data_IF_376527204580
#
_entry.id   IF_376527204580
#
_cell.length_a   1.000
_cell.length_b   1.000
_cell.length_c   1.000
_cell.angle_alpha   90.00
_cell.angle_beta   90.00
_cell.angle_gamma   90.00
#
_symmetry.space_group_name_H-M   'P 1'
#
loop_
_entity.id
_entity.type
_entity.pdbx_description
1 polymer ?
#
# COMPACT_ATOMS: atom_id res chain seq x y z
N UNK A 1 -17.34 -2.94 -13.83
CA UNK A 1 -16.36 -2.52 -14.43
C UNK A 1 -16.46 -3.03 -16.00
N UNK A 2 -15.57 -2.48 -16.86
CA UNK A 2 -15.06 -3.16 -18.24
C UNK A 2 -13.81 -3.65 -18.10
N UNK A 3 -13.75 -4.82 -18.94
CA UNK A 3 -12.01 -5.48 -18.82
C UNK A 3 -10.99 -4.54 -18.91
N UNK A 4 -11.30 -3.12 -19.56
CA UNK A 4 -10.54 -2.43 -20.31
C UNK A 4 -9.55 -1.15 -18.48
N UNK A 5 -10.69 -1.30 -17.65
CA UNK A 5 -10.35 -0.51 -16.09
C UNK A 5 -9.41 -0.90 -15.20
N UNK A 6 -8.99 -2.28 -15.37
CA UNK A 6 -7.31 -3.20 -15.08
C UNK A 6 -6.48 -2.56 -15.04
N UNK A 7 -6.09 -1.48 -15.66
CA UNK A 7 -4.38 -0.78 -15.22
C UNK A 7 -4.93 0.77 -13.95
N UNK A 8 -6.07 1.03 -14.27
CA UNK A 8 -6.27 1.67 -13.34
C UNK A 8 -6.47 1.33 -11.61
N UNK A 9 -7.19 0.17 -11.53
CA UNK A 9 -7.10 -0.78 -10.39
C UNK A 9 -5.45 -0.85 -9.76
N UNK A 10 -4.75 -1.54 -10.71
CA UNK A 10 -3.32 -1.84 -10.62
C UNK A 10 -2.65 -0.42 -10.05
N UNK A 11 -2.50 0.45 -11.04
CA UNK A 11 -2.44 1.49 -10.51
C UNK A 11 -2.29 2.62 -9.31
N UNK A 12 -3.56 2.56 -8.93
CA UNK A 12 -3.87 2.93 -7.37
C UNK A 12 -3.21 1.95 -6.49
N UNK A 13 -3.75 0.82 -6.45
CA UNK A 13 -2.99 -0.45 -5.84
C UNK A 13 -1.63 -0.36 -5.29
N UNK A 14 -0.66 -0.32 -6.62
CA UNK A 14 0.71 0.00 -6.55
C UNK A 14 1.32 1.32 -5.54
N UNK A 15 0.39 2.24 -6.39
CA UNK A 15 0.63 3.53 -5.22
C UNK A 15 0.60 3.45 -3.86
N UNK A 16 -0.73 3.14 -3.30
CA UNK A 16 -1.38 3.07 -2.26
C UNK A 16 -0.36 1.40 -1.11
N UNK A 17 0.19 1.01 -1.56
CA UNK A 17 1.41 0.10 -0.98
C UNK A 17 2.72 0.79 -0.65
N UNK A 18 3.14 1.61 -2.01
CA UNK A 18 3.75 2.05 -2.00
C UNK A 18 4.32 2.96 -1.29
N UNK A 19 3.37 4.14 -1.05
CA UNK A 19 3.11 5.29 -0.01
C UNK A 19 2.97 4.80 1.16
N UNK A 20 1.92 3.78 1.43
CA UNK A 20 1.73 3.11 2.93
C UNK A 20 3.41 2.40 3.52
N UNK A 21 3.99 1.84 2.55
CA UNK A 21 4.93 1.03 2.63
C UNK A 21 6.42 2.14 3.46
N UNK A 22 6.17 3.06 2.80
CA UNK A 22 7.66 4.23 2.99
C UNK A 22 6.99 4.86 3.95
N UNK A 23 5.73 5.32 4.34
CA UNK A 23 5.11 5.90 5.76
C UNK A 23 5.72 5.02 6.94
N UNK A 24 5.61 3.94 6.79
CA UNK A 24 5.74 3.22 8.18
C UNK A 24 7.04 2.72 8.27
N UNK A 25 8.52 2.63 6.68
CA UNK A 25 9.62 2.41 6.93
C UNK A 25 10.16 4.08 7.56
N UNK A 26 9.92 4.63 6.86
CA UNK A 26 10.41 6.15 7.68
C UNK A 26 10.13 6.68 9.14
N UNK A 27 8.80 5.83 9.75
CA UNK A 27 8.87 5.95 11.13
C UNK A 27 9.76 4.79 11.73
N UNK A 28 10.04 4.07 11.15
CA UNK A 28 11.26 3.07 11.52
C UNK A 28 12.66 3.75 11.64
N UNK A 29 12.85 4.47 10.35
CA UNK A 29 14.05 4.79 10.51
C UNK A 29 14.46 6.00 11.47
N UNK A 30 13.24 6.84 11.45
CA UNK A 30 12.70 7.87 12.71
C UNK A 30 12.85 7.58 14.04
N UNK A 31 12.85 6.01 14.33
CA UNK A 31 12.86 5.76 16.04
C UNK A 31 14.16 5.02 16.06
N UNK A 32 15.57 5.55 15.17
CA UNK A 32 16.55 5.26 15.54
C UNK A 32 17.20 4.05 16.04
N UNK A 33 16.24 3.28 16.20
CA UNK A 33 16.81 2.00 16.42
C UNK A 33 17.40 0.96 15.31
N UNK A 34 17.51 1.27 14.36
CA UNK A 34 18.10 0.64 13.06
C UNK A 34 19.66 0.70 13.19
N UNK A 35 20.74 0.19 13.34
CA UNK A 35 22.27 0.25 12.86
C UNK A 35 22.70 0.79 11.64
N UNK A 36 23.70 1.87 12.08
CA UNK A 36 23.96 2.33 10.27
C UNK A 36 24.40 0.97 8.89
N UNK A 37 24.62 -0.44 9.36
CA UNK A 37 24.81 -1.31 8.31
C UNK A 37 23.03 -1.77 8.13
N UNK A 38 22.00 -1.37 9.21
CA UNK A 38 20.86 -1.96 9.27
C UNK A 38 19.92 -1.07 7.98
N UNK A 39 20.33 -0.11 8.20
CA UNK A 39 19.86 1.44 7.33
C UNK A 39 20.27 1.10 6.31
N UNK A 40 21.42 1.21 5.61
CA UNK A 40 22.28 0.58 4.46
C UNK A 40 21.47 -0.37 3.91
N UNK A 41 21.27 -1.58 4.43
CA UNK A 41 21.02 -2.90 3.69
C UNK A 41 19.10 -2.45 3.51
N UNK A 42 18.29 -1.73 4.25
CA UNK A 42 17.33 -1.29 4.09
C UNK A 42 17.43 -0.07 2.74
N UNK A 43 18.03 0.77 2.74
CA UNK A 43 18.13 2.15 1.62
C UNK A 43 18.34 0.97 0.63
N UNK A 44 18.96 -0.41 0.42
CA UNK A 44 18.96 -1.44 -0.76
C UNK A 44 17.80 -1.98 -1.43
N UNK A 45 16.99 -2.14 -0.54
CA UNK A 45 15.79 -2.87 -0.73
C UNK A 45 14.31 -1.64 -1.11
N UNK A 46 14.60 -0.50 -0.73
CA UNK A 46 14.07 0.56 -1.81
C UNK A 46 13.32 0.61 -3.22
N UNK A 47 14.41 0.58 -4.01
CA UNK A 47 14.37 0.46 -5.12
C UNK A 47 12.70 -0.14 -5.55
N UNK A 48 12.26 -1.34 -5.00
CA UNK A 48 10.98 -2.20 -5.03
C UNK A 48 10.17 -1.07 -5.35
N UNK A 49 10.11 -0.26 -4.18
CA UNK A 49 9.01 1.04 -3.90
C UNK A 49 9.28 1.92 -5.59
N UNK A 50 10.25 2.16 -5.94
CA UNK A 50 10.15 3.21 -7.16
C UNK A 50 9.76 2.55 -8.24
N UNK A 51 10.11 1.29 -8.27
CA UNK A 51 9.67 0.20 -9.37
C UNK A 51 8.25 0.19 -9.35
N UNK A 52 7.15 -0.18 -7.88
CA UNK A 52 6.03 0.04 -7.83
C UNK A 52 5.09 1.51 -8.47
N UNK A 53 5.94 2.35 -7.60
CA UNK A 53 5.47 4.03 -8.25
C UNK A 53 5.74 4.39 -9.65
N UNK A 54 6.39 4.14 -10.00
CA UNK A 54 6.88 4.66 -11.18
C UNK A 54 5.84 3.28 -12.48
N UNK A 55 5.44 2.14 -11.84
CA UNK A 55 4.59 1.39 -12.67
C UNK A 55 3.47 2.11 -12.33
N UNK A 56 2.62 2.21 -11.54
CA UNK A 56 1.69 2.82 -11.06
C UNK A 56 1.76 3.71 -12.00
N UNK A 57 2.43 4.90 -12.37
CA UNK A 57 2.08 6.27 -12.75
C UNK A 57 2.12 5.70 -14.39
N UNK A 58 2.90 4.67 -15.06
CA UNK A 58 2.74 4.65 -16.06
C UNK A 58 1.54 3.95 -16.81
N UNK A 59 0.93 2.70 -15.78
CA UNK A 59 -0.21 2.13 -15.88
C UNK A 59 -1.24 3.38 -16.11
N UNK A 60 -1.15 4.15 -14.88
CA UNK A 60 -2.04 5.11 -15.39
C UNK A 60 -2.47 6.46 -16.57
N UNK A 61 -1.30 7.09 -17.19
CA UNK A 61 -1.00 7.97 -17.83
C UNK A 61 -1.01 7.30 -18.89
N UNK A 62 -0.78 6.38 -19.49
CA UNK A 62 0.05 5.74 -20.86
C UNK A 62 -1.60 5.29 -21.19
N UNK A 63 -2.48 4.67 -20.64
CA UNK A 63 -3.96 4.22 -20.67
C UNK A 63 -4.94 5.53 -20.65
N UNK A 64 -4.62 6.29 -19.79
CA UNK A 64 -5.42 8.32 -20.49
C UNK A 64 -4.99 8.42 -22.24
N UNK A 65 -3.83 8.17 -22.01
CA UNK A 65 -3.42 8.88 -23.73
C UNK A 65 -3.96 8.00 -24.42
N UNK A 66 -4.29 6.44 -24.08
CA UNK A 66 -4.55 5.18 -25.37
C UNK A 66 -6.38 5.07 -25.20
N UNK A 67 -6.56 6.16 -24.66
CA UNK A 67 -8.51 5.94 -24.15
C UNK A 67 -8.75 6.90 -25.19
N UNK A 68 -7.90 7.90 -26.22
CA UNK A 68 -8.61 8.13 -27.17
C UNK A 68 -10.32 8.94 -26.82
N UNK A 69 -10.33 9.45 -25.29
CA UNK A 69 -11.57 9.87 -25.13
C UNK A 69 -10.74 11.65 -25.48
N UNK A 70 -12.44 11.90 -26.05
CA UNK A 70 -12.26 13.73 -27.20
C UNK A 70 -12.25 14.56 -25.57
N UNK A 71 -11.83 14.57 -24.47
CA UNK A 71 -11.69 15.36 -23.59
C UNK A 71 -10.52 15.83 -23.26
N UNK A 72 -10.04 17.12 -22.73
CA UNK A 72 -8.83 17.56 -22.05
C UNK A 72 -8.02 16.69 -21.11
N UNK A 73 -7.15 15.94 -21.72
CA UNK A 73 -6.53 15.26 -21.14
C UNK A 73 -6.13 16.21 -19.23
N UNK A 74 -6.44 15.88 -18.68
CA UNK A 74 -6.30 16.46 -17.27
C UNK A 74 -5.74 15.66 -15.88
N UNK A 75 -4.66 16.36 -15.68
CA UNK A 75 -3.90 15.44 -14.65
C UNK A 75 -4.47 15.22 -12.95
N UNK A 76 -5.20 14.50 -13.15
CA UNK A 76 -5.84 14.11 -11.72
C UNK A 76 -4.68 15.03 -10.08
N UNK A 77 -5.27 15.45 -9.24
CA UNK A 77 -4.56 15.89 -8.28
C UNK A 77 -4.27 14.38 -7.56
N UNK A 78 -4.51 13.63 -7.77
CA UNK A 78 -4.33 12.17 -7.19
C UNK A 78 -2.61 11.84 -7.60
N UNK A 79 -2.82 11.72 -9.31
CA UNK A 79 -1.96 11.60 -9.99
C UNK A 79 -0.58 12.52 -9.58
N UNK A 80 -0.94 14.03 -9.60
CA UNK A 80 0.17 14.60 -8.85
C UNK A 80 0.69 14.42 -7.32
N UNK A 81 -0.41 13.94 -6.84
CA UNK A 81 0.23 13.94 -5.11
C UNK A 81 1.10 12.30 -4.77
N UNK A 82 1.00 11.47 -6.12
CA UNK A 82 1.60 10.51 -6.48
C UNK A 82 3.15 11.18 -7.09
N UNK A 83 3.39 11.50 -7.78
CA UNK A 83 4.54 11.93 -8.75
C UNK A 83 5.36 12.76 -7.88
N UNK A 84 4.51 13.77 -6.88
CA UNK A 84 5.72 14.63 -6.01
C UNK A 84 5.89 13.86 -4.89
N UNK A 85 5.51 12.92 -4.03
CA UNK A 85 5.78 11.52 -3.34
C UNK A 85 6.95 11.47 -4.35
N UNK A 86 6.63 10.69 -5.25
CA UNK A 86 7.81 9.84 -5.63
C UNK A 86 9.31 10.66 -6.02
N UNK A 87 9.16 11.72 -6.59
CA UNK A 87 10.43 12.42 -6.76
C UNK A 87 10.81 13.09 -5.67
N UNK A 88 10.22 13.66 -4.80
CA UNK A 88 10.82 13.52 -3.25
C UNK A 88 11.35 12.50 -2.81
N UNK A 89 10.86 11.49 -2.65
CA UNK A 89 11.52 10.27 -1.78
C UNK A 89 12.38 9.64 -2.63
N UNK A 90 12.47 9.60 -3.75
CA UNK A 90 13.91 9.45 -4.73
C UNK A 90 14.98 10.38 -4.54
N UNK A 91 14.64 11.74 -4.12
CA UNK A 91 15.51 12.81 -3.83
C UNK A 91 16.21 12.45 -2.63
N UNK A 92 15.30 12.20 -1.12
CA UNK A 92 15.77 11.56 -0.08
C UNK A 92 16.42 10.70 -0.60
N UNK A 93 16.38 9.44 -1.36
CA UNK A 93 16.81 8.09 -1.34
C UNK A 93 18.42 8.29 -1.83
N UNK A 94 18.59 9.06 -2.92
CA UNK A 94 19.71 9.86 -3.54
C UNK A 94 20.36 10.60 -2.45
N UNK A 95 19.86 11.05 -1.59
CA UNK A 95 20.49 11.89 -0.52
C UNK A 95 20.96 11.27 0.34
N UNK A 96 20.30 10.09 1.12
CA UNK A 96 21.10 8.88 1.89
C UNK A 96 22.08 8.51 1.13
N UNK A 97 21.83 7.80 0.17
CA UNK A 97 22.73 6.68 -0.46
C UNK A 97 24.03 7.98 -0.62
N UNK A 98 24.10 8.72 -1.17
CA UNK A 98 25.59 9.65 -1.84
C UNK A 98 25.72 10.37 -0.53
N UNK A 99 25.00 9.85 0.84
CA UNK A 99 25.58 10.72 1.70
C UNK A 99 25.28 12.39 2.13
N UNK A 100 25.06 12.97 1.03
CA UNK A 100 24.70 14.18 0.92
C UNK A 100 24.23 15.42 1.82
N UNK A 101 25.09 16.39 2.41
CA UNK A 101 24.64 17.22 3.23
C UNK A 101 25.09 16.74 5.34
N UNK A 102 24.31 17.21 5.67
CA UNK A 102 24.42 16.94 7.23
C UNK A 102 23.29 15.84 7.33
N UNK A 103 23.58 14.97 8.83
CA UNK A 103 22.28 13.93 8.96
C UNK A 103 21.04 14.64 9.23
N UNK A 104 21.02 16.32 10.07
CA UNK A 104 19.49 16.77 9.92
C UNK A 104 19.24 17.08 8.43
N UNK A 105 19.84 17.23 7.75
CA UNK A 105 18.84 17.99 6.79
C UNK A 105 18.35 16.56 5.73
N UNK A 106 18.92 15.60 5.86
CA UNK A 106 18.63 14.23 5.46
C UNK A 106 17.16 13.86 5.79
N UNK A 107 17.07 13.98 7.15
CA UNK A 107 16.49 14.06 8.53
C UNK A 107 14.70 14.87 8.35
N UNK A 108 14.94 16.39 7.71
CA UNK A 108 14.30 17.12 7.08
C UNK A 108 14.10 16.56 5.51
N UNK A 109 14.27 16.24 4.93
CA UNK A 109 14.04 15.50 3.84
C UNK A 109 13.12 14.76 4.05
N UNK A 110 13.37 13.41 5.03
CA UNK A 110 12.89 12.20 5.10
C UNK A 110 11.28 12.98 5.59
N UNK A 111 11.30 14.06 6.44
CA UNK A 111 10.03 14.38 7.10
C UNK A 111 8.92 15.21 6.55
N UNK A 112 9.36 15.72 5.47
CA UNK A 112 8.78 16.46 3.52
C UNK A 112 8.21 15.17 2.92
N UNK A 113 9.18 14.30 2.81
CA UNK A 113 8.24 13.00 1.99
C UNK A 113 7.19 12.40 3.01
N UNK A 114 7.39 12.20 4.43
CA UNK A 114 6.45 11.94 5.27
C UNK A 114 4.94 12.38 4.81
N UNK A 115 5.75 13.83 4.73
CA UNK A 115 4.12 14.89 5.26
C UNK A 115 3.81 14.74 3.44
N UNK A 116 4.25 14.45 2.78
CA UNK A 116 3.67 14.34 1.34
C UNK A 116 2.77 13.25 0.92
N UNK A 117 3.35 12.04 1.82
CA UNK A 117 2.42 10.75 1.89
C UNK A 117 1.44 11.10 2.56
N UNK A 118 1.06 11.33 3.80
CA UNK A 118 0.47 12.31 4.52
C UNK A 118 -0.57 12.92 3.70
N UNK A 119 -0.73 13.94 3.09
CA UNK A 119 -1.37 14.77 2.44
C UNK A 119 -2.03 13.42 1.29
N UNK A 120 -1.24 12.84 0.55
CA UNK A 120 -1.96 11.49 -0.25
C UNK A 120 -2.76 11.19 0.62
N UNK A 121 -2.62 10.08 1.86
CA UNK A 121 -3.51 10.01 2.53
C UNK A 121 -4.91 10.45 3.25
N UNK A 122 -4.56 11.81 3.58
CA UNK A 122 -5.63 12.25 3.81
C UNK A 122 -6.85 13.14 2.57
N UNK A 123 -5.99 13.08 1.59
CA UNK A 123 -6.86 13.20 0.01
C UNK A 123 -7.71 11.92 -0.26
N UNK A 124 -7.13 10.78 -0.15
CA UNK A 124 -7.53 9.86 -0.61
C UNK A 124 -8.20 9.30 -0.01
N UNK A 125 -8.53 9.58 1.74
CA UNK A 125 -9.83 9.81 2.33
C UNK A 125 -10.78 10.37 2.22
N UNK A 126 -10.83 12.32 1.90
CA UNK A 126 -11.49 12.81 1.45
C UNK A 126 -12.66 12.77 0.22
N UNK A 127 -11.82 11.99 -1.00
CA UNK A 127 -12.35 11.77 -2.00
C UNK A 127 -13.67 10.71 -1.88
N UNK A 128 -13.27 9.88 -0.67
CA UNK A 128 -13.96 8.37 -0.66
C UNK A 128 -14.89 8.86 0.59
N UNK A 129 -15.09 9.75 1.49
CA UNK A 129 -15.84 9.91 2.38
C UNK A 129 -17.35 9.58 2.35
N UNK A 130 -17.57 9.18 1.05
CA UNK A 130 -19.06 9.25 0.98
C UNK A 130 -19.46 7.31 0.89
N UNK A 131 -18.30 7.00 0.56
CA UNK A 131 -18.66 5.51 0.45
C UNK A 131 -17.78 4.77 1.46
N UNK A 132 -18.29 4.82 2.72
CA UNK A 132 -17.06 3.73 4.26
C UNK A 132 -16.34 2.73 3.65
N UNK A 133 -16.94 1.89 2.47
CA UNK A 133 -16.11 0.58 2.01
C UNK A 133 -14.78 1.05 1.14
N UNK A 134 -14.92 2.11 0.55
CA UNK A 134 -14.17 2.36 -0.26
C UNK A 134 -12.94 3.08 0.41
N UNK A 135 -13.40 3.98 1.34
CA UNK A 135 -12.56 4.42 2.48
C UNK A 135 -12.07 3.45 3.03
N UNK A 136 -12.23 1.96 3.44
CA UNK A 136 -11.72 1.27 4.41
C UNK A 136 -10.80 0.72 3.64
N UNK A 137 -11.24 -0.11 2.36
CA UNK A 137 -10.38 -0.58 1.60
C UNK A 137 -9.28 -0.04 1.01
N UNK A 138 -9.24 1.79 1.02
CA UNK A 138 -8.06 1.96 0.55
C UNK A 138 -7.29 2.32 1.96
N UNK A 139 -7.97 2.19 2.89
CA UNK A 139 -7.35 1.99 4.11
C UNK A 139 -6.35 1.11 4.54
N UNK A 140 -7.04 -0.12 3.86
CA UNK A 140 -6.57 -1.26 4.23
C UNK A 140 -5.48 -1.75 3.02
N UNK A 141 -5.25 -1.08 2.11
CA UNK A 141 -4.53 -1.63 0.85
C UNK A 141 -3.19 -0.47 1.61
N UNK A 142 -3.12 0.59 1.40
CA UNK A 142 -2.55 1.90 1.98
C UNK A 142 -2.01 1.35 3.16
N UNK A 143 -2.28 1.31 4.15
CA UNK A 143 -1.74 1.10 5.55
C UNK A 143 -1.60 -0.41 5.83
N UNK A 144 -2.55 -1.36 5.77
CA UNK A 144 -2.30 -2.61 6.16
C UNK A 144 -1.06 -3.41 4.99
N UNK A 145 -1.79 -3.08 3.73
CA UNK A 145 -1.12 -3.82 2.63
C UNK A 145 0.30 -2.89 2.66
N UNK A 146 0.36 -1.71 2.78
CA UNK A 146 2.20 -1.09 3.02
C UNK A 146 2.67 -1.62 4.32
N UNK A 147 2.14 -1.41 5.43
CA UNK A 147 2.44 -2.18 6.75
C UNK A 147 3.53 -3.40 6.53
N UNK A 148 2.89 -4.26 5.63
CA UNK A 148 3.49 -5.53 5.42
C UNK A 148 4.50 -6.08 3.91
N UNK A 149 4.39 -4.73 3.49
CA UNK A 149 5.33 -4.42 2.17
C UNK A 149 6.66 -4.00 3.27
N UNK A 150 6.17 -2.86 4.39
CA UNK A 150 7.43 -2.24 4.87
C UNK A 150 8.08 -3.71 5.47
N UNK A 151 7.30 -4.46 5.92
CA UNK A 151 8.24 -5.44 7.21
C UNK A 151 8.71 -6.31 6.05
N UNK A 152 8.05 -6.82 5.15
CA UNK A 152 8.83 -7.52 4.05
C UNK A 152 10.50 -6.78 3.55
N UNK A 153 10.31 -5.43 3.29
CA UNK A 153 11.37 -5.41 3.47
C UNK A 153 12.06 -4.80 4.54
N UNK A 154 11.61 -5.07 5.67
CA UNK A 154 13.01 -4.75 6.82
C UNK A 154 13.67 -6.30 7.27
N UNK A 155 12.50 -7.59 6.79
CA UNK A 155 13.08 -8.78 6.91
C UNK A 155 14.79 -8.63 5.99
N UNK A 156 13.94 -8.22 4.45
CA UNK A 156 14.98 -8.88 3.43
C UNK A 156 15.95 -7.94 4.10
N UNK A 157 16.21 -6.72 4.95
CA UNK A 157 17.41 -5.71 5.18
C UNK A 157 17.88 -6.57 6.55
N UNK A 158 17.67 -7.63 7.14
CA UNK A 158 17.99 -8.01 8.10
C UNK A 158 17.92 -7.50 9.43
N UNK A 159 16.55 -6.70 10.38
CA UNK A 159 16.70 -5.99 10.89
C UNK A 159 16.60 -6.89 12.02
N UNK A 160 16.99 -6.48 13.47
CA UNK A 160 17.43 -6.82 14.39
C UNK A 160 16.44 -6.52 15.71
N UNK A 161 15.70 -5.72 15.16
CA UNK A 161 13.97 -4.80 16.19
C UNK A 161 13.22 -5.82 16.33
N UNK A 162 13.07 -6.86 17.58
CA UNK A 162 12.06 -7.62 17.69
C UNK A 162 10.64 -6.99 17.96
N UNK A 163 10.86 -5.79 18.26
CA UNK A 163 9.62 -4.98 18.68
C UNK A 163 8.67 -4.38 17.37
N UNK A 164 9.65 -4.70 16.06
CA UNK A 164 8.67 -4.31 15.00
C UNK A 164 8.19 -5.78 14.26
N UNK A 165 8.81 -6.96 14.92
CA UNK A 165 8.07 -8.05 14.23
C UNK A 165 6.96 -8.46 14.67
N UNK A 166 6.70 -8.02 16.19
CA UNK A 166 5.54 -8.27 16.81
C UNK A 166 4.28 -6.65 16.69
N UNK A 167 4.85 -5.61 16.50
CA UNK A 167 3.77 -4.50 16.24
C UNK A 167 3.27 -4.88 15.47
N UNK A 168 3.88 -4.55 13.94
CA UNK A 168 3.69 -4.59 12.49
C UNK A 168 2.70 -5.33 12.05
N UNK A 169 2.53 -7.22 12.22
CA UNK A 169 1.84 -7.70 11.98
C UNK A 169 0.67 -7.66 13.21
N UNK A 170 0.36 -7.33 14.12
CA UNK A 170 -0.48 -6.76 14.93
C UNK A 170 -1.48 -5.49 14.03
N UNK A 171 -0.84 -4.65 14.24
CA UNK A 171 -1.55 -3.16 13.80
C UNK A 171 -1.58 -3.71 12.29
N UNK A 172 -1.40 -4.33 11.36
CA UNK A 172 -2.13 -5.19 10.15
C UNK A 172 -3.12 -5.97 10.57
N UNK A 173 -3.60 -6.63 11.47
CA UNK A 173 -4.33 -7.16 11.78
C UNK A 173 -5.57 -6.43 12.43
N UNK A 174 -5.05 -5.20 12.74
CA UNK A 174 -6.48 -4.80 13.44
C UNK A 174 -7.14 -3.97 12.41
N UNK A 175 -6.02 -3.25 11.16
CA UNK A 175 -6.36 -2.72 10.36
C UNK A 175 -7.92 -3.93 9.28
N UNK A 176 -6.97 -4.76 9.19
CA UNK A 176 -7.64 -6.04 8.64
C UNK A 176 -9.41 -6.25 9.04
N UNK A 177 -9.05 -6.22 10.30
CA UNK A 177 -10.28 -6.14 11.40
C UNK A 177 -11.73 -5.15 11.13
N UNK A 178 -10.97 -3.92 10.82
CA UNK A 178 -12.38 -3.10 10.73
C UNK A 178 -12.59 -2.73 9.43
N UNK A 179 -11.23 -3.05 8.35
CA UNK A 179 -11.81 -3.30 7.04
C UNK A 179 -13.16 -4.50 6.67
N UNK A 180 -12.73 -5.91 7.59
CA UNK A 180 -13.88 -6.98 7.47
C UNK A 180 -15.03 -6.35 8.15
N UNK A 181 -15.12 -5.84 9.34
CA UNK A 181 -16.32 -5.45 9.41
C UNK A 181 -17.29 -4.18 8.92
N UNK A 182 -16.41 -3.27 8.48
CA UNK A 182 -17.46 -2.51 7.44
C UNK A 182 -17.20 -2.77 6.32
N UNK A 183 -17.04 -4.10 5.82
CA UNK A 183 -17.23 -4.74 4.45
C UNK A 183 -18.35 -5.55 4.55
N UNK A 184 -19.07 -5.78 5.88
CA UNK A 184 -20.23 -7.11 6.05
C UNK A 184 -21.04 -6.09 5.75
N UNK A 185 -21.68 -5.26 5.82
CA UNK A 185 -22.76 -4.44 5.76
C UNK A 185 -23.13 -4.13 3.53
N UNK A 186 -22.26 -4.10 3.44
CA UNK A 186 -22.12 -3.90 1.93
C UNK A 186 -21.80 -5.15 1.19
N UNK A 187 -21.53 -6.01 1.58
CA UNK A 187 -21.52 -8.04 0.69
C UNK A 187 -23.36 -7.81 0.94
N UNK A 188 -24.14 -7.14 1.52
CA UNK A 188 -25.58 -7.20 1.44
C UNK A 188 -25.90 -6.71 0.83
N UNK A 189 -25.80 -5.52 0.39
CA UNK A 189 -26.52 -4.76 -0.59
C UNK A 189 -25.45 -5.52 -1.83
N UNK A 190 -24.28 -6.18 -2.23
CA UNK A 190 -23.73 -6.61 -3.32
C UNK A 190 -24.66 -7.92 -3.74
N UNK A 191 -25.47 -8.38 -2.62
CA UNK A 191 -25.84 -9.73 -2.66
C UNK A 191 -27.11 -9.52 -3.43
N UNK A 192 -27.78 -8.56 -2.90
CA UNK A 192 -29.15 -8.12 -3.46
C UNK A 192 -29.16 -7.79 -4.70
N UNK A 193 -27.91 -6.63 -5.21
CA UNK A 193 -28.02 -6.40 -6.64
C UNK A 193 -27.67 -8.03 -7.38
N UNK A 194 -26.40 -8.66 -6.95
CA UNK A 194 -26.65 -10.33 -7.63
C UNK A 194 -27.64 -10.98 -7.71
N UNK A 195 -28.72 -10.73 -6.76
CA UNK A 195 -30.08 -11.24 -7.18
C UNK A 195 -30.99 -11.19 -8.32
N UNK A 196 -31.13 -9.35 -7.79
CA UNK A 196 -32.61 -8.65 -8.95
C UNK A 196 -31.52 -8.38 -9.83
N UNK A 197 -30.28 -7.93 -10.36
CA UNK A 197 -29.97 -6.93 -11.48
C UNK A 197 -29.08 -8.31 -12.47
N UNK A 198 -28.72 -9.23 -11.77
CA UNK A 198 -27.43 -10.77 -12.26
C UNK A 198 -26.26 -10.31 -12.03
N UNK A 199 -26.03 -9.29 -11.10
CA UNK A 199 -25.33 -8.47 -11.25
C UNK A 199 -23.77 -9.32 -10.64
N UNK A 200 -23.65 -10.44 -10.51
CA UNK A 200 -22.54 -11.01 -9.13
C UNK A 200 -20.83 -11.15 -9.66
N UNK A 201 -20.32 -10.09 -10.48
CA UNK A 201 -19.23 -10.00 -10.34
C UNK A 201 -18.63 -9.31 -9.56
N UNK A 202 -19.01 -7.84 -9.09
CA UNK A 202 -18.61 -7.20 -8.05
C UNK A 202 -18.83 -7.73 -6.47
N UNK A 203 -19.85 -8.73 -6.05
CA UNK A 203 -20.24 -9.30 -5.18
C UNK A 203 -19.02 -10.42 -4.85
N UNK A 204 -18.60 -11.25 -6.05
CA UNK A 204 -17.75 -12.27 -6.16
C UNK A 204 -16.46 -11.78 -5.52
N UNK A 205 -16.20 -10.49 -6.39
CA UNK A 205 -14.93 -10.07 -6.43
C UNK A 205 -14.44 -9.05 -4.73
N UNK A 206 -15.68 -8.83 -4.19
CA UNK A 206 -15.24 -8.31 -2.74
C UNK A 206 -15.57 -9.32 -1.34
N UNK A 207 -15.96 -10.76 -1.89
CA UNK A 207 -16.28 -11.97 -1.08
C UNK A 207 -14.69 -12.44 -1.06
N UNK A 208 -13.94 -12.43 -2.23
CA UNK A 208 -12.93 -13.10 -2.22
C UNK A 208 -11.49 -12.06 -1.94
N UNK A 209 -11.90 -10.83 -1.91
CA UNK A 209 -10.81 -9.55 -1.59
C UNK A 209 -10.68 -9.36 -0.12
N UNK A 210 -11.88 -9.66 0.67
CA UNK A 210 -11.80 -9.85 2.26
C UNK A 210 -11.43 -11.06 2.83
N UNK A 211 -11.55 -11.92 2.06
CA UNK A 211 -11.06 -13.51 2.26
C UNK A 211 -9.57 -13.25 2.10
N UNK A 212 -8.88 -13.31 0.83
CA UNK A 212 -7.55 -13.17 0.75
C UNK A 212 -7.26 -11.98 1.27
N UNK A 213 -7.43 -11.01 2.28
CA UNK A 213 -7.12 -10.10 3.12
C UNK A 213 -6.82 -10.60 4.59
N UNK A 214 -7.78 -11.66 5.01
CA UNK A 214 -7.85 -11.73 6.02
C UNK A 214 -6.71 -13.15 6.51
N UNK A 215 -6.47 -13.79 4.70
CA UNK A 215 -5.63 -14.74 4.69
C UNK A 215 -4.21 -14.32 4.99
N UNK A 216 -3.94 -13.14 3.86
CA UNK A 216 -2.49 -12.54 3.97
C UNK A 216 -2.28 -12.18 5.50
N UNK A 217 -3.30 -11.75 6.38
CA UNK A 217 -3.06 -11.20 7.51
C UNK A 217 -2.52 -12.17 8.31
N UNK A 218 -3.46 -13.57 8.60
CA UNK A 218 -3.28 -14.78 8.94
C UNK A 218 -1.81 -15.83 9.01
N UNK A 219 -1.57 -15.67 7.06
CA UNK A 219 0.35 -15.75 7.04
C UNK A 219 1.35 -14.97 7.39
N UNK A 220 1.13 -13.86 7.52
CA UNK A 220 1.86 -12.62 8.28
C UNK A 220 1.83 -12.77 9.70
N UNK A 221 0.81 -12.84 10.31
CA UNK A 221 0.79 -13.67 12.04
C UNK A 221 1.75 -14.90 12.38
N UNK A 222 1.67 -15.84 11.09
CA UNK A 222 2.02 -17.48 11.46
C UNK A 222 3.69 -16.80 12.08
N UNK A 223 4.41 -16.36 11.88
CA UNK A 223 5.54 -16.13 12.21
C UNK A 223 5.62 -15.90 14.37
N UNK A 224 4.74 -14.56 14.10
CA UNK A 224 4.00 -14.18 15.94
C UNK A 224 3.90 -15.45 16.26
N UNK A 225 3.03 -16.37 15.86
CA UNK A 225 2.38 -17.07 16.20
C UNK A 225 3.07 -18.61 16.60
N UNK A 226 3.81 -18.72 16.21
CA UNK A 226 5.23 -19.92 15.64
C UNK A 226 5.94 -19.67 17.21
N UNK A 227 6.56 -18.29 16.82
CA UNK A 227 7.38 -17.62 17.75
C UNK A 227 8.51 -18.13 16.92
N UNK A 228 8.32 -18.15 15.97
CA UNK A 228 9.78 -18.08 14.79
C UNK A 228 10.25 -16.71 14.29
N UNK A 229 10.95 -16.85 13.93
CA UNK A 229 11.71 -15.94 12.91
C UNK A 229 10.66 -15.65 11.67
N UNK A 230 10.27 -14.31 11.05
CA UNK A 230 9.92 -13.78 10.07
C UNK A 230 11.08 -14.61 9.06
N UNK A 231 10.09 -14.90 8.00
CA UNK A 231 10.98 -15.74 6.72
C UNK A 231 10.26 -14.71 5.38
N UNK A 232 10.97 -14.69 5.42
CA UNK A 232 11.26 -13.40 3.93
C UNK A 232 10.03 -14.39 2.93
N UNK A 233 9.99 -15.70 2.46
CA UNK A 233 9.44 -16.53 1.55
C UNK A 233 7.36 -16.35 2.04
N UNK A 234 7.74 -16.61 3.60
CA UNK A 234 6.62 -15.92 4.25
C UNK A 234 5.56 -14.66 4.19
N UNK A 235 6.57 -14.18 4.71
CA UNK A 235 6.37 -12.64 3.99
C UNK A 235 5.86 -12.13 2.10
N UNK A 236 6.51 -12.77 1.46
CA UNK A 236 6.35 -12.49 0.15
C UNK A 236 5.47 -13.42 -0.24
N UNK A 237 4.83 -14.57 0.10
CA UNK A 237 3.49 -14.77 0.44
C UNK A 237 2.41 -13.86 0.35
N UNK A 238 2.33 -13.65 1.92
CA UNK A 238 1.45 -12.71 2.42
C UNK A 238 1.08 -11.89 1.51
N UNK A 239 2.19 -10.80 0.97
CA UNK A 239 2.24 -9.87 -0.02
C UNK A 239 1.55 -9.91 -1.21
N UNK A 240 1.67 -11.34 -1.83
CA UNK A 240 0.97 -11.57 -2.84
C UNK A 240 -0.80 -11.44 -2.48
N UNK A 241 -0.95 -12.15 -1.63
CA UNK A 241 -2.16 -12.18 -1.13
C UNK A 241 -3.00 -11.14 -0.63
N UNK A 242 -1.94 -10.16 -0.02
CA UNK A 242 -2.94 -8.94 0.14
C UNK A 242 -2.92 -7.73 -1.39
N UNK A 243 -2.01 -8.48 -2.19
CA UNK A 243 -1.69 -7.60 -3.31
C UNK A 243 -3.17 -8.17 -4.15
N UNK A 244 -3.33 -9.26 -4.39
CA UNK A 244 -4.51 -9.71 -5.23
C UNK A 244 -5.96 -9.85 -4.61
N UNK A 245 -5.99 -9.14 -2.91
CA UNK A 245 -6.97 -8.78 -2.23
C UNK A 245 -7.05 -7.43 -3.16
N UNK A 246 -6.14 -6.23 -2.65
CA UNK A 246 -6.36 -4.99 -2.73
C UNK A 246 -7.02 -5.21 -4.57
N UNK A 247 -6.67 -5.83 -5.58
CA UNK A 247 -6.65 -5.69 -6.51
C UNK A 247 -8.55 -6.36 -6.77
N UNK A 248 -8.64 -7.34 -6.10
CA UNK A 248 -10.19 -7.81 -6.42
C UNK A 248 -11.14 -6.84 -5.23
N UNK A 249 -10.65 -6.26 -4.52
CA UNK A 249 -11.35 -5.06 -3.74
C UNK A 249 -12.07 -3.95 -5.03
N UNK A 250 -10.73 -3.17 -5.86
CA UNK A 250 -10.96 -2.18 -7.17
C UNK A 250 -11.76 -2.47 -8.48
N UNK A 251 -11.77 -4.06 -8.09
CA UNK A 251 -12.62 -5.11 -9.43
C UNK A 251 -14.36 -4.34 -8.73
N UNK A 252 -14.64 -4.80 -7.40
CA UNK A 252 -15.95 -4.74 -7.71
C UNK A 252 -16.26 -3.37 -7.13
N UNK A 253 -15.87 -2.18 -7.87
CA UNK A 253 -16.25 -1.26 -8.09
C UNK A 253 -17.22 -0.80 -9.18
#
# INVERSE_FOLDING_TARGET
MAWFDWPFILSSVFAQLSIGAFLILSAVIFSGKLCFGQSDRLHRTMPVLWLLLFTSLILREVNLMLSQVHSVYSFSTEAMLVTVFFVLALLYWFAEKALLGNDKLRKVMLAVVVLSGLLYLGHGLIQRSEHWLVAAHFIATTLCGGTLLAHTALVRAEHKVEEVNKYLPALGAVIAVVCFLTGIPQLADLAQRAEVLNEVGPFVAHVFSLGLLLASVGVWLMPTLTKSKPALNVMSFALILSLVSSYCAGVGY
#
